data_IF_141921305255
#
_entry.id   IF_141921305255
#
_cell.length_a   1.000
_cell.length_b   1.000
_cell.length_c   1.000
_cell.angle_alpha   90.00
_cell.angle_beta   90.00
_cell.angle_gamma   90.00
#
_symmetry.space_group_name_H-M   'P 1'
#
loop_
_entity.id
_entity.type
_entity.pdbx_description
1 polymer ?
#
# COMPACT_ATOMS: atom_id res chain seq x y z
N UNK A 1 7.85 15.00 -1.77
CA UNK A 1 7.55 13.73 -1.02
C UNK A 1 8.33 12.38 -1.90
N UNK A 2 8.42 11.41 -1.27
CA UNK A 2 9.15 9.89 -1.93
C UNK A 2 8.10 9.29 -3.09
N UNK A 3 8.72 8.94 -4.04
CA UNK A 3 8.18 8.28 -5.18
C UNK A 3 7.38 6.59 -4.26
N UNK A 4 6.92 6.40 -5.14
CA UNK A 4 5.88 5.10 -4.94
C UNK A 4 6.46 3.75 -4.63
N UNK A 5 7.61 3.98 -5.20
CA UNK A 5 8.58 3.28 -4.89
C UNK A 5 9.66 2.87 -4.20
N UNK A 6 9.96 4.38 -3.56
CA UNK A 6 10.13 4.61 -2.58
C UNK A 6 9.67 4.33 -1.56
N UNK A 7 8.39 4.71 -1.55
CA UNK A 7 7.95 4.69 -0.19
C UNK A 7 7.50 3.02 0.03
N UNK A 8 7.56 1.89 -0.96
CA UNK A 8 7.37 0.57 -0.79
C UNK A 8 8.78 0.22 -0.18
N UNK A 9 9.82 0.76 -0.47
CA UNK A 9 11.06 0.30 -0.44
C UNK A 9 11.25 0.34 1.59
N UNK A 10 10.59 1.56 2.13
CA UNK A 10 10.96 2.43 3.17
C UNK A 10 9.59 1.37 4.07
N UNK A 11 8.05 1.42 3.31
CA UNK A 11 7.23 0.46 4.41
C UNK A 11 7.94 -1.27 4.15
N UNK A 12 8.82 -2.09 3.61
CA UNK A 12 9.53 -3.11 3.39
C UNK A 12 10.32 -3.25 4.53
N UNK A 13 11.55 -1.92 4.54
CA UNK A 13 11.98 -2.36 5.85
C UNK A 13 11.55 -2.01 6.90
N UNK A 14 10.35 -0.87 7.15
CA UNK A 14 10.02 -1.03 8.59
C UNK A 14 8.91 -3.03 8.79
N UNK A 15 8.63 -3.65 7.93
CA UNK A 15 7.82 -4.63 7.99
C UNK A 15 9.03 -5.76 8.14
N UNK A 16 10.17 -5.72 7.70
CA UNK A 16 11.36 -7.06 7.64
C UNK A 16 11.52 -6.58 9.21
N UNK A 17 11.37 -5.60 10.01
CA UNK A 17 11.92 -5.55 10.95
C UNK A 17 11.20 -5.39 12.46
N UNK A 18 9.75 -5.38 11.86
CA UNK A 18 8.60 -5.00 12.98
C UNK A 18 7.96 -6.32 13.43
N UNK A 19 8.61 -6.47 15.44
CA UNK A 19 8.53 -7.39 16.12
C UNK A 19 6.77 -6.57 16.76
N UNK A 20 5.64 -6.73 16.76
CA UNK A 20 4.53 -6.63 17.04
C UNK A 20 3.63 -7.72 17.23
N UNK A 21 2.84 -7.61 18.70
CA UNK A 21 1.68 -8.70 18.48
C UNK A 21 0.24 -7.80 18.54
N UNK A 22 0.25 -8.16 17.13
CA UNK A 22 -0.95 -7.13 17.04
C UNK A 22 -1.67 -6.49 15.02
N UNK A 23 -1.50 -5.68 14.74
CA UNK A 23 -2.56 -5.73 13.70
C UNK A 23 -2.01 -4.44 12.51
N UNK A 24 -0.99 -4.73 11.48
CA UNK A 24 -0.66 -3.56 10.84
C UNK A 24 -2.01 -3.47 9.49
N UNK A 25 -2.28 -1.73 10.10
CA UNK A 25 -3.02 -1.45 9.43
C UNK A 25 -2.60 -0.26 8.39
N UNK A 26 -3.09 0.29 7.28
CA UNK A 26 -2.79 1.16 6.20
C UNK A 26 -3.71 1.98 6.15
N UNK A 27 -3.83 3.46 6.06
CA UNK A 27 -4.98 4.18 6.16
C UNK A 27 -5.99 4.13 4.97
N UNK A 28 -6.86 4.27 5.03
CA UNK A 28 -8.40 4.39 4.06
C UNK A 28 -8.13 5.67 2.94
N UNK A 29 -7.10 6.85 3.36
CA UNK A 29 -7.55 7.97 2.46
C UNK A 29 -5.90 7.92 1.83
N UNK A 30 -5.14 7.43 2.31
CA UNK A 30 -3.74 7.54 1.64
C UNK A 30 -2.90 6.16 1.37
N UNK A 31 -3.73 4.92 1.41
CA UNK A 31 -2.73 4.06 1.35
C UNK A 31 -2.49 3.86 0.07
N UNK A 32 -1.21 3.50 -0.41
CA UNK A 32 -1.21 3.36 -1.95
C UNK A 32 -1.79 2.71 -3.35
N UNK A 33 -2.49 3.66 -4.38
CA UNK A 33 -3.39 2.75 -5.14
C UNK A 33 -2.35 3.11 -6.30
N UNK A 34 -3.08 2.54 -7.55
CA UNK A 34 -2.25 2.67 -8.80
C UNK A 34 -3.94 2.06 -9.56
N UNK A 35 -3.60 2.74 -10.95
CA UNK A 35 -4.92 1.91 -12.04
C UNK A 35 -4.54 1.18 -12.39
N UNK A 36 -5.84 0.81 -12.96
CA UNK A 36 -5.50 -0.64 -13.82
C UNK A 36 -6.60 -0.30 -14.55
N UNK A 37 -7.02 -1.11 -15.74
CA UNK A 37 -8.58 -0.92 -16.82
C UNK A 37 -9.05 -0.77 -16.42
N UNK A 38 -9.40 -1.19 -15.26
CA UNK A 38 -11.11 -1.43 -14.49
C UNK A 38 -11.11 -0.13 -13.19
N UNK A 39 -9.98 0.23 -13.20
CA UNK A 39 -10.65 1.45 -12.41
C UNK A 39 -9.14 1.27 -11.51
N UNK A 40 -9.71 2.10 -10.11
CA UNK A 40 -8.32 2.72 -8.98
C UNK A 40 -8.30 1.39 -8.43
N UNK A 41 -7.21 0.88 -7.50
CA UNK A 41 -6.98 -0.32 -6.93
C UNK A 41 -6.13 -0.06 -5.74
N UNK A 42 -6.60 -0.17 -4.07
CA UNK A 42 -5.67 -0.25 -3.26
C UNK A 42 -4.75 -1.72 -3.44
N UNK A 43 -3.19 -1.16 -3.04
CA UNK A 43 -2.15 -1.68 -3.25
C UNK A 43 -2.07 -3.04 -2.08
N UNK A 44 -2.55 -1.90 -0.54
CA UNK A 44 -2.92 -2.99 0.69
C UNK A 44 -4.04 -3.57 0.98
N UNK A 45 -4.62 -3.77 1.64
CA UNK A 45 -5.86 -4.10 2.48
C UNK A 45 -6.52 -2.19 2.81
N UNK A 46 -8.08 -2.04 2.03
CA UNK A 46 -7.98 -0.93 2.99
C UNK A 46 -9.45 -1.34 4.11
N UNK A 47 -9.24 -2.88 4.65
CA UNK A 47 -10.30 -3.28 5.61
C UNK A 47 -9.45 -2.63 7.18
N UNK A 48 -10.54 -2.63 8.23
CA UNK A 48 -9.49 -2.49 9.92
C UNK A 48 -9.40 -3.69 9.96
N UNK A 49 -9.46 -4.61 9.77
CA UNK A 49 -8.79 -5.77 10.32
C UNK A 49 -7.15 -6.09 9.67
N UNK A 50 -6.44 -5.18 8.75
CA UNK A 50 -5.36 -5.46 8.46
C UNK A 50 -4.57 -7.05 8.17
N UNK A 51 -3.25 -6.63 8.67
CA UNK A 51 -2.22 -7.60 8.54
C UNK A 51 -2.04 -8.17 9.87
N UNK A 52 -1.94 -9.78 10.51
CA UNK A 52 -1.81 -9.88 11.83
C UNK A 52 -0.24 -10.08 11.67
N UNK A 53 0.03 -9.59 12.68
CA UNK A 53 2.09 -9.83 13.16
C UNK A 53 2.20 -10.49 14.05
N UNK A 54 2.90 -11.71 13.79
CA UNK A 54 3.92 -11.32 12.43
C UNK A 54 3.39 -12.87 11.94
N UNK A 55 2.19 -13.32 11.56
CA UNK A 55 1.86 -14.51 11.39
C UNK A 55 1.60 -14.13 9.48
N UNK A 56 1.52 -12.98 9.32
CA UNK A 56 1.06 -12.09 7.84
C UNK A 56 1.99 -11.59 7.38
N UNK A 57 3.43 -11.17 8.16
CA UNK A 57 4.37 -10.68 7.60
C UNK A 57 4.54 -11.13 5.98
N UNK A 58 5.17 -12.48 5.84
CA UNK A 58 5.44 -12.41 3.91
C UNK A 58 4.19 -12.45 3.37
N UNK A 59 3.40 -12.19 3.85
CA UNK A 59 1.78 -11.56 2.77
C UNK A 59 2.33 -10.46 2.56
N UNK A 60 2.14 -9.35 3.40
CA UNK A 60 2.66 -7.76 3.69
C UNK A 60 3.53 -7.62 2.59
N UNK A 61 5.15 -8.41 2.54
CA UNK A 61 6.29 -8.29 1.84
C UNK A 61 6.10 -9.02 0.56
N UNK A 62 5.48 -9.77 -0.26
CA UNK A 62 4.85 -10.27 -1.35
C UNK A 62 4.10 -9.02 -1.63
N UNK A 63 2.91 -8.31 -1.49
CA UNK A 63 2.65 -7.22 -1.91
C UNK A 63 3.02 -6.35 -2.15
N UNK A 64 4.05 -5.97 -1.65
CA UNK A 64 5.23 -4.93 -1.71
C UNK A 64 5.86 -5.33 -2.72
N UNK A 65 6.26 -6.61 -2.82
CA UNK A 65 7.47 -7.17 -4.68
C UNK A 65 7.04 -6.92 -5.46
N UNK A 66 5.04 -7.40 -5.15
CA UNK A 66 4.61 -7.20 -6.39
C UNK A 66 4.19 -5.68 -7.19
N UNK A 67 3.92 -4.62 -5.75
CA UNK A 67 3.97 -3.33 -6.15
C UNK A 67 4.96 -2.72 -6.82
N UNK A 68 6.69 -3.16 -6.17
CA UNK A 68 7.41 -2.33 -6.76
C UNK A 68 7.87 -3.13 -8.48
N UNK A 69 7.06 -4.07 -8.93
CA UNK A 69 6.91 -4.40 -10.39
C UNK A 69 5.87 -3.57 -11.50
N UNK A 70 5.04 -2.83 -10.68
CA UNK A 70 4.01 -1.77 -11.30
C UNK A 70 4.40 -0.85 -12.04
N UNK A 71 4.72 -0.51 -13.23
CA UNK A 71 4.91 0.75 -13.58
C UNK A 71 4.75 1.87 -12.55
N UNK A 72 5.79 2.96 -12.30
CA UNK A 72 5.32 3.79 -11.50
C UNK A 72 4.65 4.95 -12.23
N UNK A 73 4.63 5.07 -12.96
CA UNK A 73 3.75 6.26 -13.51
C UNK A 73 1.53 5.65 -13.84
N UNK A 74 1.93 4.30 -13.24
CA UNK A 74 -0.23 4.01 -12.81
C UNK A 74 0.09 4.04 -11.41
N UNK A 75 0.82 4.90 -10.71
CA UNK A 75 0.28 5.40 -9.42
C UNK A 75 -0.65 6.14 -9.13
N UNK A 76 -1.48 5.95 -8.56
CA UNK A 76 -2.59 7.32 -8.01
C UNK A 76 -1.57 7.94 -7.04
N UNK A 77 -1.36 9.61 -7.01
CA UNK A 77 -0.98 10.03 -6.27
C UNK A 77 -1.92 10.63 -5.13
N UNK A 78 -1.81 11.28 -4.07
CA UNK A 78 -3.15 11.63 -2.81
C UNK A 78 -3.45 12.97 -3.81
N UNK A 79 -2.63 14.13 -4.24
CA UNK A 79 -3.30 15.30 -4.81
C UNK A 79 -4.20 14.91 -6.11
N UNK A 80 -4.03 13.64 -6.80
CA UNK A 80 -5.04 13.20 -8.09
C UNK A 80 -6.48 12.70 -6.99
N UNK A 81 -6.46 11.83 -5.66
CA UNK A 81 -7.59 11.18 -5.06
C UNK A 81 -8.45 12.19 -4.28
N UNK A 82 -8.52 13.95 -4.37
CA UNK A 82 -9.16 14.86 -3.99
C UNK A 82 -9.97 15.62 -5.35
N UNK A 83 -9.95 14.43 -6.86
CA UNK A 83 -10.70 14.79 -7.47
C UNK A 83 -11.68 13.84 -7.51
N UNK A 84 -11.55 12.14 -6.84
CA UNK A 84 -12.66 11.25 -7.51
C UNK A 84 -13.49 11.87 -5.84
N UNK A 85 -13.46 12.38 -4.81
CA UNK A 85 -14.82 12.30 -4.53
C UNK A 85 -15.87 13.50 -4.58
N UNK A 86 -15.69 13.73 -6.01
CA UNK A 86 -16.82 15.04 -6.50
C UNK A 86 -17.42 14.56 -7.37
N UNK A 87 -18.06 12.89 -7.19
CA UNK A 87 -18.70 11.97 -7.80
C UNK A 87 -19.75 11.64 -6.39
#
# INVERSE_FOLDING_TARGET
MLSPHEELREIRMMVERLEISGRLCFDHFINLAYKTVLGIVWLFKQDYDGYKMPEERVKVLEIIDSGLKIDESLYVRVEELSELSAI
#
